data_IF_957526343282
#
_entry.id   IF_957526343282
#
_cell.length_a   1.000
_cell.length_b   1.000
_cell.length_c   1.000
_cell.angle_alpha   90.00
_cell.angle_beta   90.00
_cell.angle_gamma   90.00
#
_symmetry.space_group_name_H-M   'P 1'
#
loop_
_entity.id
_entity.type
_entity.pdbx_description
1 polymer ?
#
# COMPACT_ATOMS: atom_id res chain seq x y z
N UNK A 1 -11.51 28.27 36.26
CA UNK A 1 -10.06 28.63 35.89
C UNK A 1 -9.64 26.97 35.69
N UNK A 2 -9.63 26.38 34.19
CA UNK A 2 -9.18 25.27 33.82
C UNK A 2 -7.92 25.22 33.69
N UNK A 3 -7.30 24.23 34.78
CA UNK A 3 -5.82 24.12 34.59
C UNK A 3 -5.47 23.83 33.26
N UNK A 4 -4.26 24.42 33.03
CA UNK A 4 -3.90 23.94 31.39
C UNK A 4 -3.33 22.43 31.75
N UNK A 5 -3.84 21.82 31.29
CA UNK A 5 -3.64 20.16 31.11
C UNK A 5 -2.03 19.95 30.47
N UNK A 6 -1.23 20.03 31.47
CA UNK A 6 0.28 19.79 31.09
C UNK A 6 0.46 18.50 30.03
N UNK A 7 0.90 18.15 28.49
CA UNK A 7 1.08 17.32 28.04
C UNK A 7 2.01 16.15 29.16
N UNK A 8 1.30 14.82 28.76
CA UNK A 8 2.12 13.64 29.48
C UNK A 8 3.22 13.38 28.35
N UNK A 9 4.16 13.41 28.29
CA UNK A 9 5.50 12.58 27.55
C UNK A 9 5.62 11.28 28.20
N UNK A 10 5.58 10.39 26.76
CA UNK A 10 5.89 9.18 27.05
C UNK A 10 7.41 9.13 27.40
N UNK A 11 7.44 8.33 28.67
CA UNK A 11 8.65 8.29 28.99
C UNK A 11 9.82 6.95 28.27
N UNK A 12 10.87 6.87 28.14
CA UNK A 12 12.32 6.03 27.46
C UNK A 12 12.20 5.96 26.49
N UNK A 13 12.55 6.87 25.14
CA UNK A 13 12.46 7.48 23.89
C UNK A 13 14.25 6.63 24.13
N UNK A 14 14.44 6.12 22.64
CA UNK A 14 13.97 6.43 21.47
C UNK A 14 12.54 5.31 20.94
N UNK A 15 12.24 4.13 22.11
CA UNK A 15 12.31 2.59 21.09
C UNK A 15 12.56 1.88 20.70
N UNK A 16 12.49 0.82 20.44
CA UNK A 16 13.29 -0.42 19.93
C UNK A 16 13.76 -0.05 18.36
N UNK A 17 14.51 -0.79 17.60
CA UNK A 17 14.71 -0.83 16.65
C UNK A 17 13.38 -0.81 15.91
N UNK A 18 13.47 -0.02 14.59
CA UNK A 18 12.21 0.31 13.86
C UNK A 18 12.59 -1.18 12.33
N UNK A 19 11.84 -1.53 12.13
CA UNK A 19 11.59 -2.87 11.17
C UNK A 19 10.31 -2.84 10.51
N UNK A 20 10.24 -2.86 9.04
CA UNK A 20 9.31 -2.80 8.00
C UNK A 20 8.63 -4.58 8.19
N UNK A 21 7.39 -4.59 7.67
CA UNK A 21 6.39 -5.58 7.71
C UNK A 21 6.84 -6.40 6.87
N UNK A 22 6.56 -7.68 6.42
CA UNK A 22 7.43 -8.80 5.66
C UNK A 22 6.75 -8.38 4.58
N UNK A 23 7.37 -8.35 3.07
CA UNK A 23 7.16 -8.33 1.84
C UNK A 23 6.35 -9.29 1.68
N UNK A 24 5.53 -10.16 1.95
CA UNK A 24 4.50 -10.77 1.28
C UNK A 24 2.96 -9.91 1.68
N UNK A 25 3.38 -9.01 0.20
CA UNK A 25 1.71 -8.26 -0.06
C UNK A 25 0.57 -9.24 -0.70
N UNK A 26 -0.76 -9.43 -0.12
CA UNK A 26 -1.47 -9.80 -1.14
C UNK A 26 -2.67 -9.25 -1.99
N UNK A 27 -2.51 -8.10 -1.62
CA UNK A 27 -3.48 -7.02 -2.20
C UNK A 27 -2.24 -5.11 -2.26
N UNK A 28 -2.57 -4.33 -3.13
CA UNK A 28 -2.42 -3.35 -3.51
C UNK A 28 -3.58 -2.54 -3.98
N UNK A 29 -3.85 -1.63 -3.43
CA UNK A 29 -4.86 -0.44 -3.58
C UNK A 29 -4.35 1.19 -3.60
N UNK A 30 -5.08 1.61 -4.20
CA UNK A 30 -5.00 3.52 -4.58
C UNK A 30 -6.66 3.88 -5.48
N UNK A 31 -6.54 5.11 -5.12
CA UNK A 31 -8.32 6.02 -5.99
C UNK A 31 -7.00 5.87 -7.50
N UNK A 32 -7.75 5.50 -8.95
CA UNK A 32 -7.17 6.07 -9.94
C UNK A 32 -6.85 7.87 -9.97
N UNK A 33 -7.93 8.83 -9.51
CA UNK A 33 -7.49 9.89 -9.76
C UNK A 33 -6.43 10.08 -9.12
N UNK A 34 -6.09 11.37 -9.56
CA UNK A 34 -4.18 12.20 -9.29
C UNK A 34 -4.71 13.17 -8.22
N UNK A 35 -5.94 12.89 -7.75
CA UNK A 35 -5.96 14.43 -6.58
C UNK A 35 -5.62 13.82 -5.55
N UNK A 36 -5.97 12.11 -5.20
CA UNK A 36 -5.20 11.33 -4.26
C UNK A 36 -4.27 10.88 -4.35
N UNK A 37 -2.81 11.13 -3.83
CA UNK A 37 -1.46 10.85 -3.31
C UNK A 37 -1.20 9.70 -2.57
N UNK A 38 -2.59 8.66 -2.52
CA UNK A 38 -2.25 7.58 -1.47
C UNK A 38 -2.10 6.06 -2.22
N UNK A 39 -0.93 5.60 -2.04
CA UNK A 39 -1.36 3.88 -2.21
C UNK A 39 -1.45 3.14 -1.28
N UNK A 40 -1.83 2.05 -1.05
CA UNK A 40 -1.44 0.79 0.27
C UNK A 40 -1.40 -0.39 0.06
N UNK A 41 -0.98 -1.31 0.77
CA UNK A 41 -0.90 -2.34 0.77
C UNK A 41 -1.26 -3.56 1.72
N UNK A 42 -2.15 -4.85 1.79
CA UNK A 42 -2.53 -5.21 2.47
C UNK A 42 -1.72 -6.86 2.32
N UNK A 43 -1.56 -7.16 4.11
CA UNK A 43 -1.21 -8.49 4.36
C UNK A 43 -1.95 -9.03 5.55
N UNK A 44 -2.75 -10.07 5.88
CA UNK A 44 -3.16 -11.33 6.71
C UNK A 44 -4.58 -10.38 6.46
N UNK A 45 -5.05 -9.32 5.97
CA UNK A 45 -6.15 -8.64 6.56
C UNK A 45 -6.36 -7.25 6.95
N UNK A 46 -4.62 -6.79 7.23
CA UNK A 46 -4.66 -5.13 7.38
C UNK A 46 -4.02 -4.40 6.79
N UNK A 47 -4.13 -3.41 6.79
CA UNK A 47 -2.81 -2.18 6.51
C UNK A 47 -1.77 -2.40 6.52
N UNK A 48 -0.83 -2.53 5.32
CA UNK A 48 0.68 -2.42 5.80
C UNK A 48 0.93 -1.48 5.28
N UNK A 49 2.06 -0.89 4.43
CA UNK A 49 2.52 0.17 4.28
C UNK A 49 1.42 1.07 3.58
N UNK A 50 1.13 2.34 3.78
CA UNK A 50 0.29 3.47 2.69
C UNK A 50 1.98 4.30 2.61
N UNK A 51 1.70 4.50 1.15
CA UNK A 51 2.72 5.54 0.69
C UNK A 51 2.14 6.93 0.54
N UNK A 52 2.85 7.42 0.49
CA UNK A 52 2.43 9.37 0.49
C UNK A 52 3.59 10.30 0.49
N UNK A 53 3.65 11.06 -0.67
CA UNK A 53 3.09 11.82 -2.04
C UNK A 53 3.27 11.11 -2.67
N UNK A 54 4.16 10.32 -2.46
CA UNK A 54 4.90 9.52 -4.17
C UNK A 54 4.50 8.04 -3.88
N UNK A 55 4.84 7.27 -4.66
CA UNK A 55 4.31 5.88 -4.43
C UNK A 55 5.61 5.05 -4.30
N UNK A 56 6.84 5.58 -4.30
CA UNK A 56 7.91 5.43 -3.50
C UNK A 56 8.04 5.38 -1.86
N UNK A 57 7.53 6.24 -1.35
CA UNK A 57 7.24 6.55 -0.09
C UNK A 57 6.48 6.33 0.57
N UNK A 58 6.87 5.27 1.42
CA UNK A 58 6.37 4.69 2.44
C UNK A 58 6.10 5.42 3.28
N UNK A 59 4.93 5.56 4.33
CA UNK A 59 4.85 6.44 5.29
C UNK A 59 4.33 5.77 7.25
N UNK A 60 4.11 4.63 6.63
CA UNK A 60 3.60 3.88 7.36
C UNK A 60 4.19 2.24 7.88
N UNK A 61 4.33 1.97 8.58
CA UNK A 61 4.92 0.16 8.77
C UNK A 61 3.39 -0.65 8.69
N UNK A 62 2.47 -0.29 9.64
CA UNK A 62 0.99 -1.11 9.74
C UNK A 62 0.00 0.05 10.29
N UNK A 63 -1.82 -0.69 10.30
CA UNK A 63 -2.05 -0.42 10.92
C UNK A 63 -3.17 -1.63 11.25
N UNK A 64 -3.14 -1.91 12.37
CA UNK A 64 -3.84 -2.89 12.74
C UNK A 64 -5.23 -2.56 14.06
N UNK A 65 -6.14 -3.51 14.41
CA UNK A 65 -6.89 -3.14 15.10
C UNK A 65 -6.17 -4.35 16.15
N UNK A 66 -6.55 -3.71 17.70
CA UNK A 66 -6.52 -4.77 19.34
C UNK A 66 -7.66 -4.63 19.19
N UNK A 67 -8.20 -6.06 20.09
CA UNK A 67 -9.37 -5.74 21.00
C UNK A 67 -8.86 -7.02 21.86
N UNK A 68 -10.07 -6.79 23.04
CA UNK A 68 -9.70 -6.93 24.82
C UNK A 68 -11.13 -6.84 24.95
N UNK A 69 -11.38 -8.45 26.06
CA UNK A 69 -12.58 -7.76 26.86
C UNK A 69 -12.17 -7.24 28.48
N UNK A 70 -10.63 -6.47 28.66
CA UNK A 70 -10.32 -5.62 29.75
C UNK A 70 -9.67 -6.48 30.80
N UNK A 71 -10.19 -7.85 30.73
CA UNK A 71 -9.81 -9.01 31.96
C UNK A 71 -9.23 -10.08 31.95
N UNK A 72 -9.57 -11.19 30.48
CA UNK A 72 -9.25 -12.34 29.86
C UNK A 72 -8.54 -12.51 28.93
N UNK A 73 -8.05 -11.89 27.83
CA UNK A 73 -7.34 -11.43 26.50
C UNK A 73 -7.13 -10.37 26.04
N UNK A 74 -6.11 -10.68 25.36
CA UNK A 74 -5.70 -9.03 23.96
C UNK A 74 -5.40 -10.43 22.80
N UNK A 75 -6.15 -9.28 22.07
CA UNK A 75 -5.61 -9.62 20.41
C UNK A 75 -5.48 -9.07 19.58
N UNK A 76 -4.47 -9.09 18.94
CA UNK A 76 -4.16 -8.35 17.81
C UNK A 76 -4.26 -9.41 16.06
N UNK A 77 -4.73 -8.43 14.99
CA UNK A 77 -5.29 -8.82 13.97
C UNK A 77 -3.98 -9.77 13.41
N UNK A 78 -2.90 -9.22 13.82
CA UNK A 78 -1.62 -10.05 12.70
C UNK A 78 -1.47 -11.58 13.39
N UNK A 79 -1.71 -11.93 14.46
CA UNK A 79 -1.39 -12.99 15.50
C UNK A 79 -2.28 -13.78 15.77
N UNK A 80 -3.81 -12.64 16.21
CA UNK A 80 -4.55 -13.90 16.29
C UNK A 80 -6.11 -14.06 15.98
N UNK A 81 -6.22 -13.53 14.03
CA UNK A 81 -6.55 -13.59 13.13
C UNK A 81 -6.58 -14.80 12.27
N UNK A 82 -7.57 -15.15 11.24
CA UNK A 82 -7.61 -15.52 10.09
C UNK A 82 -8.08 -14.21 9.05
N UNK A 83 -7.32 -14.16 8.59
CA UNK A 83 -7.69 -13.00 7.33
C UNK A 83 -8.13 -13.52 5.80
N UNK A 84 -9.09 -13.06 5.33
CA UNK A 84 -9.31 -13.38 3.69
C UNK A 84 -9.46 -11.60 3.48
N UNK A 85 -9.38 -11.44 1.85
CA UNK A 85 -9.75 -10.21 1.40
C UNK A 85 -10.01 -10.64 0.00
N UNK A 86 -11.02 -9.75 -0.39
CA UNK A 86 -11.50 -9.79 -2.01
C UNK A 86 -11.40 -8.87 -2.07
N UNK A 87 -12.26 -8.29 -3.76
CA UNK A 87 -12.11 -7.12 -3.94
C UNK A 87 -13.40 -6.75 -4.09
N UNK A 88 -13.97 -5.48 -3.76
CA UNK A 88 -14.69 -5.00 -3.83
C UNK A 88 -15.82 -4.53 -5.26
N UNK A 89 -14.78 -4.94 -6.19
CA UNK A 89 -15.24 -4.56 -7.24
C UNK A 89 -14.62 -5.42 -8.17
N UNK A 90 -14.81 -5.80 -9.70
CA UNK A 90 -14.17 -6.73 -10.27
C UNK A 90 -12.94 -5.91 -11.03
N UNK A 91 -13.00 -4.34 -11.14
CA UNK A 91 -12.10 -3.31 -11.96
C UNK A 91 -11.61 -2.91 -10.21
N UNK A 92 -12.23 -2.35 -9.75
CA UNK A 92 -11.44 -1.44 -8.35
C UNK A 92 -10.25 -1.87 -7.39
N UNK A 93 -9.40 -1.44 -7.09
CA UNK A 93 -8.46 -1.61 -6.17
C UNK A 93 -8.64 -1.21 -5.32
N UNK A 94 -9.94 -1.25 -4.55
CA UNK A 94 -10.28 -1.35 -2.97
C UNK A 94 -10.63 -2.80 -2.76
N UNK A 95 -10.32 -2.85 -1.07
CA UNK A 95 -10.70 -4.38 -0.56
C UNK A 95 -11.43 -4.53 0.41
N UNK A 96 -12.42 -5.97 0.43
CA UNK A 96 -12.69 -6.46 1.65
C UNK A 96 -12.21 -7.15 2.28
N UNK A 97 -11.73 -7.08 3.57
CA UNK A 97 -10.87 -7.91 4.26
C UNK A 97 -11.97 -8.28 5.93
N UNK A 98 -12.18 -9.57 5.83
CA UNK A 98 -12.48 -10.52 6.91
C UNK A 98 -11.82 -11.09 7.82
N UNK A 99 -10.97 -10.61 8.92
CA UNK A 99 -10.30 -11.30 9.75
C UNK A 99 -11.35 -11.75 11.29
N UNK A 100 -11.07 -13.45 10.70
CA UNK A 100 -12.21 -13.88 12.19
C UNK A 100 -11.16 -14.52 13.24
N UNK A 101 -11.30 -14.14 14.52
CA UNK A 101 -10.81 -14.75 15.47
C UNK A 101 -10.45 -16.08 15.98
N UNK A 102 -9.44 -16.66 15.76
CA UNK A 102 -8.83 -18.20 15.93
C UNK A 102 -9.88 -19.10 16.31
N UNK A 103 -10.91 -18.99 17.69
CA UNK A 103 -11.74 -19.64 18.06
C UNK A 103 -12.98 -19.24 17.63
N UNK A 104 -13.39 -18.04 16.30
CA UNK A 104 -14.76 -17.66 16.08
C UNK A 104 -15.50 -17.07 16.82
N UNK A 105 -15.45 -16.58 17.74
CA UNK A 105 -15.51 -15.74 18.78
C UNK A 105 -16.39 -14.66 17.85
N UNK A 106 -15.74 -13.39 17.48
CA UNK A 106 -15.92 -12.69 16.48
C UNK A 106 -15.27 -12.26 15.68
N UNK A 107 -15.76 -11.26 14.75
CA UNK A 107 -14.82 -11.11 13.71
C UNK A 107 -14.95 -9.63 13.47
N UNK A 108 -13.93 -9.35 12.76
CA UNK A 108 -13.89 -7.68 11.97
C UNK A 108 -14.00 -7.74 10.45
N UNK A 109 -14.86 -6.86 10.01
CA UNK A 109 -15.21 -6.91 8.31
C UNK A 109 -14.20 -5.70 8.38
N UNK A 110 -13.65 -5.29 6.95
CA UNK A 110 -13.61 -4.27 6.57
C UNK A 110 -13.39 -3.78 4.72
N UNK A 111 -14.08 -2.44 5.04
CA UNK A 111 -13.99 -1.77 3.58
C UNK A 111 -12.51 -1.34 3.75
N UNK A 112 -11.92 -1.27 2.89
CA UNK A 112 -10.36 -0.59 2.65
C UNK A 112 -10.36 0.04 1.17
N UNK A 113 -10.44 1.45 0.94
CA UNK A 113 -9.71 2.14 -0.08
C UNK A 113 -9.56 3.62 -0.04
N UNK A 114 -8.54 3.85 -0.87
CA UNK A 114 -8.08 5.74 -0.95
C UNK A 114 -9.54 6.26 -1.30
N UNK A 115 -9.36 7.29 -0.62
CA UNK A 115 -10.24 8.68 -0.85
C UNK A 115 -9.69 8.71 -2.51
N UNK A 116 -11.07 8.88 -3.28
CA UNK A 116 -10.29 9.46 -4.45
C UNK A 116 -10.59 11.00 -4.87
N UNK A 117 -10.37 11.45 -3.85
CA UNK A 117 -10.49 12.87 -4.07
C UNK A 117 -9.83 13.55 -3.06
N UNK A 118 -9.11 13.30 -1.79
CA UNK A 118 -8.57 13.67 -0.78
C UNK A 118 -7.16 12.61 -0.84
N UNK A 119 -5.78 12.87 -0.03
CA UNK A 119 -4.75 12.61 0.37
C UNK A 119 -5.27 11.26 1.46
N UNK A 120 -6.18 10.60 1.65
CA UNK A 120 -6.69 9.77 2.86
C UNK A 120 -6.91 8.15 1.94
N UNK A 121 -6.28 7.59 3.04
CA UNK A 121 -7.24 6.41 3.15
C UNK A 121 -8.12 5.90 4.73
N UNK A 122 -9.04 5.06 4.08
CA UNK A 122 -9.92 5.04 4.55
C UNK A 122 -10.80 3.39 4.47
N UNK A 123 -10.68 3.39 6.51
CA UNK A 123 -10.89 1.78 6.34
C UNK A 123 -12.47 2.11 7.06
N UNK A 124 -13.56 1.54 6.30
CA UNK A 124 -14.71 1.09 7.00
C UNK A 124 -14.67 -0.01 7.79
N UNK A 125 -14.82 -0.12 9.21
CA UNK A 125 -14.49 -1.34 9.95
C UNK A 125 -15.99 -2.03 10.64
N UNK A 126 -16.28 -3.15 10.59
CA UNK A 126 -18.10 -3.61 11.45
C UNK A 126 -16.92 -4.56 12.46
N UNK A 127 -17.09 -4.33 13.57
CA UNK A 127 -17.23 -5.25 14.67
C UNK A 127 -17.72 -6.26 14.94
N UNK A 128 -17.97 -7.60 14.64
CA UNK A 128 -19.16 -8.56 14.34
C UNK A 128 -19.19 -10.08 15.95
N UNK A 129 -19.54 -9.50 16.72
CA UNK A 129 -19.92 -10.41 17.92
C UNK A 129 -21.44 -10.64 18.62
N UNK A 130 -21.81 -11.80 18.81
CA UNK A 130 -22.72 -11.86 19.92
C UNK A 130 -23.34 -10.80 20.67
N UNK A 131 -24.29 -10.63 21.05
CA UNK A 131 -24.47 -9.29 21.82
C UNK A 131 -23.50 -9.04 23.36
N UNK A 132 -24.11 -10.15 23.71
CA UNK A 132 -23.20 -10.51 25.02
C UNK A 132 -21.92 -9.92 24.92
N UNK A 133 -21.32 -10.66 24.52
CA UNK A 133 -19.72 -10.61 24.21
C UNK A 133 -19.26 -8.53 23.12
N UNK A 134 -20.09 -8.67 22.69
CA UNK A 134 -19.97 -7.10 21.95
C UNK A 134 -20.04 -6.09 22.78
N UNK A 135 -20.75 -6.38 23.90
CA UNK A 135 -21.12 -5.03 25.07
C UNK A 135 -19.50 -5.31 26.02
N UNK A 136 -18.81 -6.25 26.16
CA UNK A 136 -17.41 -6.86 26.57
C UNK A 136 -16.32 -5.83 26.12
N UNK A 137 -16.58 -6.54 24.62
CA UNK A 137 -15.15 -5.84 23.69
C UNK A 137 -14.66 -4.34 24.27
N UNK A 138 -13.66 -4.12 24.15
CA UNK A 138 -13.23 -2.95 23.33
C UNK A 138 -12.02 -2.84 22.62
N UNK A 139 -12.21 -2.10 21.59
CA UNK A 139 -11.44 -2.14 20.15
C UNK A 139 -10.47 -0.98 20.23
N UNK A 140 -9.49 -1.35 19.78
CA UNK A 140 -8.32 0.65 19.49
C UNK A 140 -7.93 -0.11 18.15
N UNK A 141 -7.52 1.19 17.61
CA UNK A 141 -6.77 1.42 16.39
C UNK A 141 -4.97 1.40 16.72
N UNK A 142 -4.06 0.68 15.85
CA UNK A 142 -3.04 0.94 16.60
C UNK A 142 -2.03 1.42 15.08
N UNK A 143 -1.76 2.33 15.00
CA UNK A 143 -0.62 2.64 13.91
C UNK A 143 0.66 2.85 14.12
N UNK A 144 1.39 2.11 13.38
CA UNK A 144 2.70 2.79 13.42
C UNK A 144 3.40 3.58 12.91
N UNK A 145 3.77 4.69 12.93
CA UNK A 145 4.57 5.95 11.64
C UNK A 145 5.97 5.66 11.56
N UNK A 146 5.81 5.65 10.01
CA UNK A 146 7.43 5.03 9.58
C UNK A 146 7.44 6.35 8.28
N UNK A 147 7.67 7.88 9.22
CA UNK A 147 7.27 8.90 8.41
C UNK A 147 8.82 9.07 7.29
N UNK A 148 8.67 9.57 5.93
CA UNK A 148 10.04 9.83 5.41
C UNK A 148 10.63 8.39 5.38
N UNK A 149 9.70 7.56 4.99
CA UNK A 149 10.41 6.02 4.44
C UNK A 149 11.54 5.69 6.05
N UNK A 150 11.15 5.98 7.53
CA UNK A 150 11.79 5.47 8.64
C UNK A 150 11.09 5.43 10.04
N UNK A 151 11.51 4.86 10.79
CA UNK A 151 10.54 4.78 11.68
C UNK A 151 11.41 5.28 13.07
N UNK A 152 12.89 6.03 13.02
CA UNK A 152 13.06 6.52 13.57
C UNK A 152 12.85 8.20 13.52
N UNK A 153 13.33 8.86 14.21
CA UNK A 153 12.74 10.29 14.50
C UNK A 153 11.81 10.84 14.22
N UNK A 154 10.61 10.09 14.18
CA UNK A 154 9.01 10.56 14.20
C UNK A 154 8.28 10.60 16.13
N UNK A 155 7.53 11.76 15.42
CA UNK A 155 6.89 12.54 16.74
C UNK A 155 5.50 12.25 16.79
N UNK A 156 4.74 12.01 17.60
CA UNK A 156 3.28 11.77 17.47
C UNK A 156 3.04 12.59 18.51
N UNK A 157 1.28 13.02 18.37
CA UNK A 157 0.98 13.46 19.55
C UNK A 157 -0.62 13.23 19.71
N UNK A 158 -1.62 13.28 20.56
CA UNK A 158 -3.03 13.24 21.04
C UNK A 158 -3.58 14.46 21.26
N UNK A 159 -3.82 14.76 20.12
CA UNK A 159 -4.44 16.37 19.53
C UNK A 159 -6.04 16.09 20.37
N UNK A 160 -6.51 16.45 21.35
CA UNK A 160 -7.83 17.05 21.74
C UNK A 160 -8.21 18.56 21.51
N UNK A 161 -8.82 18.42 20.43
CA UNK A 161 -9.75 19.51 19.34
C UNK A 161 -11.06 19.47 20.15
N UNK A 162 -11.50 20.74 19.89
CA UNK A 162 -13.13 20.54 20.69
C UNK A 162 -14.23 19.62 20.16
N UNK A 163 -14.81 18.79 20.79
CA UNK A 163 -15.70 17.84 20.64
C UNK A 163 -14.92 16.97 20.14
N UNK A 164 -13.76 16.43 19.50
CA UNK A 164 -12.98 15.62 18.67
C UNK A 164 -11.46 15.28 19.49
N UNK A 165 -10.44 13.38 19.17
CA UNK A 165 -9.72 13.48 19.65
C UNK A 165 -9.15 13.28 18.07
N UNK A 166 -8.05 13.55 17.63
CA UNK A 166 -7.00 13.14 16.75
C UNK A 166 -5.54 12.72 17.01
N UNK A 167 -5.50 11.38 16.54
CA UNK A 167 -4.18 11.25 16.32
C UNK A 167 -3.28 11.70 15.57
N UNK A 168 -1.86 12.16 16.00
CA UNK A 168 -1.48 12.79 14.84
C UNK A 168 0.09 12.33 15.04
N UNK A 169 1.14 12.45 13.48
CA UNK A 169 2.40 11.96 13.71
C UNK A 169 2.89 12.55 12.83
N UNK A 170 4.31 13.12 13.06
CA UNK A 170 4.85 14.26 12.32
C UNK A 170 6.45 14.14 11.66
N UNK A 171 7.41 14.16 10.59
CA UNK A 171 8.49 13.70 10.35
C UNK A 171 8.85 15.10 9.68
N UNK A 172 9.61 15.79 9.22
CA UNK A 172 10.34 17.37 8.63
C UNK A 172 8.99 17.60 7.79
N UNK A 173 8.76 17.27 6.61
CA UNK A 173 7.29 18.26 6.21
C UNK A 173 6.35 17.04 5.68
N UNK A 174 6.21 15.73 6.33
CA UNK A 174 4.99 15.50 6.11
C UNK A 174 4.36 14.82 7.61
N UNK A 175 3.34 14.99 7.38
CA UNK A 175 2.36 14.77 8.37
C UNK A 175 1.00 13.99 8.70
N UNK A 176 0.62 12.63 9.15
CA UNK A 176 0.07 11.54 9.34
C UNK A 176 -1.47 12.45 10.56
N UNK A 177 -2.62 12.27 9.91
CA UNK A 177 -3.62 12.68 11.15
C UNK A 177 -4.39 11.18 10.76
N UNK A 178 -5.07 10.72 12.25
CA UNK A 178 -5.98 9.68 12.10
C UNK A 178 -7.18 9.96 13.14
N UNK A 179 -8.17 9.89 12.51
CA UNK A 179 -9.32 10.10 13.27
C UNK A 179 -10.35 8.99 12.62
N UNK A 180 -11.45 9.06 13.50
CA UNK A 180 -12.75 8.16 13.14
C UNK A 180 -14.02 8.65 13.28
N UNK A 181 -15.06 7.90 12.63
CA UNK A 181 -16.21 8.58 13.01
C UNK A 181 -17.35 8.11 14.08
N UNK A 182 -16.46 7.42 14.51
CA UNK A 182 -16.92 7.45 16.90
C UNK A 182 -16.10 8.00 17.14
N UNK A 183 -16.51 8.65 18.34
CA UNK A 183 -15.22 9.31 19.17
C UNK A 183 -13.96 8.13 19.78
N UNK A 184 -12.67 8.69 19.58
CA UNK A 184 -11.69 7.93 20.54
C UNK A 184 -11.88 8.24 22.20
N UNK A 185 -12.32 7.12 22.68
CA UNK A 185 -12.34 6.78 24.28
C UNK A 185 -10.84 7.63 24.86
N UNK A 186 -9.89 6.26 24.75
CA UNK A 186 -8.43 6.45 25.80
C UNK A 186 -7.42 6.55 24.25
N UNK A 187 -6.45 7.70 24.96
CA UNK A 187 -5.59 7.45 23.59
C UNK A 187 -4.19 7.65 24.04
N UNK A 188 -3.22 6.89 23.40
CA UNK A 188 -2.06 6.97 23.73
C UNK A 188 -0.79 7.49 22.90
N UNK A 189 0.30 7.35 22.95
CA UNK A 189 1.46 7.83 21.63
C UNK A 189 2.23 7.36 22.46
N UNK A 190 3.04 6.22 22.17
CA UNK A 190 4.19 5.67 22.93
C UNK A 190 5.21 5.27 22.30
N UNK A 191 6.52 4.67 22.64
CA UNK A 191 7.19 4.38 21.76
C UNK A 191 7.12 2.74 21.71
N UNK A 192 7.44 2.52 20.59
CA UNK A 192 7.36 0.62 20.13
C UNK A 192 8.13 0.09 21.06
N UNK A 193 8.05 -1.08 21.84
CA UNK A 193 8.17 -1.94 22.37
C UNK A 193 8.58 -1.60 24.10
N UNK A 194 8.16 -0.16 24.32
CA UNK A 194 8.61 0.21 25.60
C UNK A 194 7.46 0.57 26.18
N UNK A 195 6.72 1.37 25.96
CA UNK A 195 5.37 1.40 26.14
C UNK A 195 4.08 2.21 25.50
N UNK A 196 3.95 1.92 24.16
CA UNK A 196 3.05 1.96 23.23
C UNK A 196 1.86 0.91 23.63
N UNK A 197 0.91 1.32 22.89
CA UNK A 197 -0.64 0.97 23.37
C UNK A 197 -0.21 -0.59 23.45
N UNK A 198 -0.01 -1.41 22.25
CA UNK A 198 0.38 -2.63 22.02
C UNK A 198 1.00 -3.54 23.42
N UNK A 199 2.21 -2.95 23.64
CA UNK A 199 2.66 -3.24 24.81
C UNK A 199 1.76 -3.33 26.68
N UNK A 200 1.36 -2.20 26.45
CA UNK A 200 0.24 -2.00 27.68
C UNK A 200 -1.01 -3.26 27.79
N UNK A 201 -1.72 -3.18 26.50
CA UNK A 201 -2.77 -3.83 26.61
C UNK A 201 -2.37 -5.64 26.66
N UNK A 202 -0.71 -5.96 26.07
CA UNK A 202 -0.55 -7.41 26.24
C UNK A 202 -0.02 -7.33 27.64
N UNK A 203 0.31 -6.74 28.18
CA UNK A 203 0.21 -6.43 29.92
C UNK A 203 -0.67 -6.93 30.51
N UNK A 204 -1.63 -5.83 30.46
CA UNK A 204 -2.83 -6.26 31.86
C UNK A 204 -4.45 -5.85 30.87
N UNK A 205 -4.48 -6.19 29.45
CA UNK A 205 -5.30 -5.82 29.21
C UNK A 205 -6.55 -4.85 28.54
N UNK A 206 -5.65 -3.78 29.59
CA UNK A 206 -6.17 -2.42 29.29
C UNK A 206 -5.48 -1.19 28.72
N UNK A 207 -5.40 -0.38 28.10
CA UNK A 207 -5.24 1.09 28.15
C UNK A 207 -4.50 1.83 29.01
N UNK A 208 -3.84 1.50 29.99
CA UNK A 208 -3.67 2.52 31.54
C UNK A 208 -2.34 3.15 31.00
N UNK A 209 -1.68 3.06 30.38
CA UNK A 209 -0.94 4.46 29.72
C UNK A 209 -1.15 5.29 28.66
N UNK A 210 -1.68 6.45 29.42
CA UNK A 210 -1.98 7.73 28.23
C UNK A 210 -1.33 8.44 28.53
N UNK A 211 -0.49 8.36 27.19
CA UNK A 211 0.50 9.78 26.86
C UNK A 211 0.20 10.48 25.44
N UNK A 212 0.16 11.80 26.04
CA UNK A 212 -0.07 12.90 25.15
C UNK A 212 1.19 13.09 23.91
N UNK A 213 2.21 12.85 24.24
CA UNK A 213 3.13 12.71 23.24
C UNK A 213 3.93 11.65 23.37
N UNK A 214 4.89 11.32 22.15
CA UNK A 214 6.07 10.49 22.32
C UNK A 214 6.86 11.35 21.06
N UNK A 215 8.08 11.77 21.89
CA UNK A 215 9.04 12.36 20.40
C UNK A 215 10.19 11.90 20.25
N UNK A 216 10.71 12.24 18.63
CA UNK A 216 12.02 11.87 18.40
C UNK A 216 12.46 10.51 18.27
N UNK A 217 11.46 9.44 17.79
CA UNK A 217 11.66 7.70 18.28
C UNK A 217 11.12 7.17 17.18
N UNK A 218 10.79 5.92 17.60
CA UNK A 218 10.12 4.81 16.71
C UNK A 218 8.68 4.77 17.67
N UNK A 219 7.55 4.92 17.39
CA UNK A 219 6.44 5.69 18.12
C UNK A 219 5.63 4.75 17.08
N UNK A 220 4.44 4.63 18.48
CA UNK A 220 3.23 3.80 17.77
C UNK A 220 1.77 4.60 18.32
N UNK A 221 0.90 5.60 17.81
CA UNK A 221 -0.41 5.71 17.98
C UNK A 221 -1.20 4.92 18.22
N UNK A 222 -1.87 4.96 19.48
CA UNK A 222 -2.84 4.02 19.93
C UNK A 222 -4.28 4.99 20.35
N UNK A 223 -5.95 4.20 19.67
CA UNK A 223 -6.82 5.23 20.22
C UNK A 223 -8.05 3.77 20.25
N UNK A 224 -8.33 4.22 21.36
CA UNK A 224 -9.70 3.12 21.67
C UNK A 224 -10.83 4.26 20.61
N UNK A 225 -11.52 3.14 20.63
CA UNK A 225 -12.83 3.48 19.69
C UNK A 225 -13.97 3.04 20.28
N UNK A 226 -15.57 3.95 20.90
CA UNK A 226 -16.40 4.28 21.09
C UNK A 226 -17.20 3.38 20.45
N UNK A 227 -17.49 1.91 20.92
CA UNK A 227 -18.18 0.79 20.05
C UNK A 227 -20.09 1.11 20.70
N UNK A 228 -19.88 1.97 21.60
CA UNK A 228 -21.56 2.48 22.08
C UNK A 228 -22.21 3.00 21.30
N UNK A 229 -21.24 3.72 20.12
CA UNK A 229 -21.86 4.70 19.63
C UNK A 229 -22.22 4.08 18.38
N UNK A 230 -21.68 3.34 17.89
CA UNK A 230 -21.41 2.28 16.30
C UNK A 230 -20.38 0.76 16.75
N UNK A 231 -20.89 -0.10 16.22
CA UNK A 231 -20.06 -1.46 15.93
C UNK A 231 -19.77 -1.64 14.55
N UNK A 232 -20.04 -0.29 13.49
CA UNK A 232 -19.70 0.13 12.02
C UNK A 232 -19.50 1.37 12.28
N UNK A 233 -18.24 1.53 11.84
CA UNK A 233 -17.30 2.99 11.59
C UNK A 233 -16.37 3.15 10.68
N UNK A 234 -16.16 4.04 10.62
CA UNK A 234 -14.99 5.07 9.71
C UNK A 234 -13.63 5.22 10.14
N UNK A 235 -12.11 4.11 9.87
CA UNK A 235 -11.00 4.95 10.74
C UNK A 235 -11.03 5.37 8.99
N UNK A 236 -9.94 6.82 9.35
CA UNK A 236 -8.91 7.74 8.36
C UNK A 236 -7.82 7.76 8.72
N UNK A 237 -6.79 7.62 7.83
CA UNK A 237 -5.68 8.13 7.70
C UNK A 237 -5.36 9.17 6.49
N UNK A 238 -4.95 10.96 7.45
CA UNK A 238 -5.23 11.71 5.93
C UNK A 238 -3.67 11.96 6.20
N UNK A 239 -2.95 12.07 5.14
CA UNK A 239 -1.39 13.06 5.04
C UNK A 239 -1.69 14.24 4.67
N UNK A 240 -0.70 15.31 5.21
CA UNK A 240 -0.91 16.14 4.50
C UNK A 240 1.10 17.11 4.54
N UNK A 241 0.80 18.04 3.93
CA UNK A 241 2.79 18.66 4.44
C UNK A 241 2.87 19.61 5.47
N UNK A 242 1.44 19.75 6.13
CA UNK A 242 1.75 20.31 7.20
C UNK A 242 0.02 20.10 8.23
N UNK A 243 0.46 20.23 9.43
CA UNK A 243 -0.84 20.19 10.11
C UNK A 243 -2.23 20.24 10.23
N UNK A 244 -1.94 21.37 9.83
CA UNK A 244 -3.13 21.94 8.83
C UNK A 244 -3.69 20.69 7.95
N UNK A 245 -3.17 20.90 6.85
CA UNK A 245 -3.46 20.09 5.64
C UNK A 245 -3.85 18.80 5.85
N UNK A 246 -3.08 17.84 7.06
CA UNK A 246 -3.44 16.58 7.38
C UNK A 246 -4.81 17.03 7.90
N UNK A 247 -4.83 17.52 8.97
CA UNK A 247 -6.18 17.66 9.69
C UNK A 247 -7.64 18.31 8.66
N UNK A 248 -7.34 18.96 7.85
CA UNK A 248 -8.34 19.64 7.02
C UNK A 248 -8.79 18.37 5.88
N UNK A 249 -7.91 17.58 5.49
CA UNK A 249 -7.99 16.35 4.68
C UNK A 249 -8.78 15.51 5.51
N UNK A 250 -8.22 15.17 6.68
CA UNK A 250 -8.99 13.79 7.57
C UNK A 250 -10.67 14.28 8.16
N UNK A 251 -10.89 15.61 7.81
CA UNK A 251 -12.00 16.26 8.38
C UNK A 251 -12.86 16.41 6.91
N UNK A 252 -12.41 16.54 6.18
CA UNK A 252 -13.50 16.79 4.31
C UNK A 252 -13.36 15.26 4.49
N UNK A 253 -12.82 13.71 4.38
CA UNK A 253 -12.80 12.55 4.28
C UNK A 253 -13.46 12.22 4.93
N UNK A 254 -13.84 12.07 6.21
CA UNK A 254 -14.98 12.07 7.66
C UNK A 254 -16.30 12.30 7.20
N UNK A 255 -15.96 13.97 7.06
CA UNK A 255 -17.78 14.28 6.75
C UNK A 255 -18.67 14.05 5.21
N UNK A 256 -17.89 13.11 4.85
CA UNK A 256 -18.22 12.47 3.45
C UNK A 256 -18.92 10.90 3.73
N UNK A 257 -20.42 10.85 3.47
CA UNK A 257 -20.43 8.90 3.91
C UNK A 257 -19.94 8.00 3.01
N UNK A 258 -19.34 7.36 4.02
CA UNK A 258 -18.37 6.17 3.11
C UNK A 258 -19.05 5.51 1.80
N UNK A 259 -20.22 5.42 1.48
CA UNK A 259 -20.82 4.64 0.77
C UNK A 259 -20.49 5.56 -0.42
N UNK A 260 -20.84 6.35 -0.86
CA UNK A 260 -20.64 7.79 -1.47
C UNK A 260 -19.40 7.65 -1.76
N UNK A 261 -18.34 7.71 -1.33
CA UNK A 261 -16.84 8.01 -1.56
C UNK A 261 -16.82 6.88 -2.57
N UNK A 262 -17.08 5.41 -1.74
CA UNK A 262 -16.95 3.40 -2.08
C UNK A 262 -17.32 3.78 -3.37
N UNK A 263 -18.83 4.31 -4.04
CA UNK A 263 -19.23 4.57 -5.27
C UNK A 263 -18.58 5.34 -6.46
N UNK A 264 -18.13 6.79 -5.61
CA UNK A 264 -17.19 7.30 -6.93
C UNK A 264 -15.64 6.71 -6.85
N UNK A 265 -15.19 6.32 -5.80
CA UNK A 265 -13.79 4.86 -6.07
C UNK A 265 -13.74 4.08 -6.80
N UNK A 266 -15.17 3.15 -6.89
CA UNK A 266 -15.64 2.30 -8.23
C UNK A 266 -15.84 2.92 -9.12
N UNK A 267 -16.60 3.99 -9.23
CA UNK A 267 -16.77 4.38 -10.72
C UNK A 267 -15.61 4.82 -11.56
N UNK A 268 -14.44 5.16 -10.35
CA UNK A 268 -12.93 5.75 -11.42
C UNK A 268 -12.60 4.42 -11.95
N UNK A 269 -12.11 3.59 -11.58
CA UNK A 269 -11.43 2.58 -12.09
C UNK A 269 -12.52 1.94 -13.00
N UNK A 270 -13.77 1.41 -13.23
CA UNK A 270 -14.72 1.10 -14.34
C UNK A 270 -14.91 1.83 -15.16
N UNK A 271 -14.63 3.15 -15.38
CA UNK A 271 -14.44 3.91 -16.28
C UNK A 271 -13.14 3.92 -17.12
N UNK A 272 -11.89 3.16 -15.92
CA UNK A 272 -10.85 3.04 -17.08
C UNK A 272 -10.42 1.83 -17.52
N UNK A 273 -11.44 1.12 -16.81
CA UNK A 273 -11.56 -0.50 -17.83
C UNK A 273 -11.70 -0.51 -19.00
N UNK A 274 -12.93 0.51 -18.95
CA UNK A 274 -13.82 0.48 -20.38
C UNK A 274 -12.96 1.11 -21.36
N UNK A 275 -11.61 1.59 -21.28
CA UNK A 275 -10.94 2.05 -22.23
C UNK A 275 -10.06 1.38 -22.90
N UNK A 276 -10.02 -0.11 -22.21
CA UNK A 276 -9.41 -1.32 -22.95
C UNK A 276 -9.87 -2.50 -23.39
N UNK A 277 -9.20 -2.81 -24.37
CA UNK A 277 -9.92 -3.97 -25.21
C UNK A 277 -9.10 -5.04 -24.66
N UNK A 278 -10.73 -6.02 -24.13
CA UNK A 278 -9.94 -7.52 -24.12
C UNK A 278 -9.86 -7.81 -25.24
N UNK A 279 -8.74 -8.97 -24.91
CA UNK A 279 -8.55 -10.28 -25.78
C UNK A 279 -9.62 -11.07 -26.21
N UNK A 280 -10.12 -11.13 -27.42
CA UNK A 280 -11.49 -11.94 -28.03
C UNK A 280 -10.71 -13.66 -27.56
N UNK A 281 -11.87 -14.00 -27.11
CA UNK A 281 -11.90 -15.61 -26.47
C UNK A 281 -11.15 -15.99 -25.12
N UNK A 282 -11.00 -14.74 -24.03
CA UNK A 282 -10.51 -14.97 -22.46
C UNK A 282 -12.16 -15.31 -21.51
N UNK A 283 -11.77 -16.31 -21.08
CA UNK A 283 -12.52 -16.60 -20.38
C UNK A 283 -12.35 -16.16 -19.31
N UNK A 284 -11.60 -15.14 -18.80
CA UNK A 284 -10.56 -14.61 -17.65
C UNK A 284 -10.79 -13.23 -17.83
N UNK A 285 -11.93 -12.33 -18.24
CA UNK A 285 -12.10 -10.87 -18.48
C UNK A 285 -11.70 -10.05 -16.80
N UNK A 286 -12.17 -10.67 -16.00
CA UNK A 286 -11.99 -10.55 -14.35
C UNK A 286 -10.40 -10.25 -14.26
N UNK A 287 -9.61 -10.95 -14.19
CA UNK A 287 -8.06 -11.09 -13.97
C UNK A 287 -7.75 -10.50 -14.93
N UNK A 288 -7.79 -10.39 -16.27
CA UNK A 288 -7.08 -9.10 -17.18
C UNK A 288 -7.44 -8.03 -16.74
N UNK A 289 -8.50 -7.43 -16.38
CA UNK A 289 -9.44 -5.92 -16.33
C UNK A 289 -8.76 -5.86 -14.77
N UNK A 290 -7.81 -6.61 -14.04
CA UNK A 290 -7.70 -6.09 -12.13
C UNK A 290 -5.90 -6.48 -13.26
N UNK A 291 -5.20 -7.06 -14.07
CA UNK A 291 -3.77 -7.04 -14.01
C UNK A 291 -4.06 -5.65 -14.45
N UNK A 292 -4.13 -5.35 -15.67
CA UNK A 292 -4.52 -4.15 -16.28
C UNK A 292 -4.35 -2.60 -15.36
N UNK A 293 -5.26 -2.83 -14.67
CA UNK A 293 -5.79 -1.84 -13.74
C UNK A 293 -4.76 -1.95 -12.55
N UNK A 294 -3.90 -2.90 -11.89
CA UNK A 294 -2.94 -3.04 -11.40
C UNK A 294 -1.29 -2.16 -12.05
N UNK A 295 -1.65 -2.80 -13.25
CA UNK A 295 -0.22 -1.98 -13.84
C UNK A 295 -0.47 -0.63 -14.12
N UNK A 296 -1.60 -0.46 -14.13
CA UNK A 296 -1.82 1.54 -14.28
C UNK A 296 -1.47 2.06 -12.39
N UNK A 297 -1.95 1.08 -11.35
CA UNK A 297 -1.44 1.96 -10.13
C UNK A 297 -0.21 2.14 -9.94
N UNK A 298 0.71 1.07 -10.88
CA UNK A 298 2.22 1.36 -10.34
C UNK A 298 2.70 2.64 -10.96
N UNK A 299 1.89 3.41 -11.75
CA UNK A 299 2.30 4.77 -12.22
C UNK A 299 2.34 5.59 -10.89
N UNK A 300 3.27 6.43 -10.53
CA UNK A 300 3.32 7.86 -9.92
C UNK A 300 2.27 8.46 -10.21
N UNK A 301 1.97 9.75 -9.49
CA UNK A 301 0.40 10.97 -9.94
C UNK A 301 1.13 12.36 -9.58
N UNK A 302 2.96 12.06 -9.18
CA UNK A 302 3.42 13.56 -8.82
C UNK A 302 4.46 13.76 -10.18
N UNK A 303 5.06 12.81 -10.84
CA UNK A 303 5.45 12.54 -11.62
C UNK A 303 5.18 11.49 -12.53
N UNK A 304 4.51 11.96 -13.60
CA UNK A 304 3.59 11.13 -14.49
C UNK A 304 4.88 10.33 -15.74
N UNK A 305 4.36 9.12 -15.34
CA UNK A 305 5.24 8.22 -15.95
C UNK A 305 6.28 7.46 -15.63
N UNK A 306 6.44 7.94 -14.63
CA UNK A 306 7.60 6.97 -13.50
C UNK A 306 6.39 6.16 -13.16
N UNK A 307 7.33 4.52 -13.30
CA UNK A 307 6.49 3.29 -13.15
C UNK A 307 7.20 2.48 -12.17
N UNK A 308 6.95 2.32 -10.90
CA UNK A 308 8.10 1.43 -10.16
C UNK A 308 7.85 -0.18 -10.04
N UNK A 309 8.74 -0.75 -9.86
CA UNK A 309 8.38 -2.05 -10.28
C UNK A 309 7.48 -2.93 -9.30
N UNK A 310 7.23 -2.33 -7.86
CA UNK A 310 6.66 -3.33 -7.10
C UNK A 310 6.07 -2.43 -5.82
N UNK A 311 5.13 -2.43 -5.67
CA UNK A 311 4.46 -1.82 -4.18
C UNK A 311 4.41 -3.20 -2.95
N UNK A 312 4.41 -4.76 -3.98
CA UNK A 312 4.01 -5.92 -3.37
C UNK A 312 5.13 -7.03 -2.62
N UNK A 313 6.19 -6.72 -3.40
CA UNK A 313 7.37 -7.25 -3.61
C UNK A 313 8.16 -6.71 -2.03
N UNK A 314 9.12 -8.10 -1.04
CA UNK A 314 9.41 -7.62 0.00
C UNK A 314 10.22 -6.47 0.41
N UNK A 315 10.32 -5.27 1.44
CA UNK A 315 10.91 -4.66 2.06
C UNK A 315 11.69 -5.44 3.14
N UNK A 316 10.92 -6.67 3.90
CA UNK A 316 11.34 -7.69 4.24
C UNK A 316 11.01 -7.26 5.60
N UNK A 317 10.63 -8.17 6.59
CA UNK A 317 10.43 -8.22 8.15
C UNK A 317 12.09 -7.95 9.07
N UNK A 318 12.88 -8.06 7.93
CA UNK A 318 14.38 -7.83 8.61
C UNK A 318 14.94 -6.97 8.45
N UNK A 319 14.33 -6.00 7.79
CA UNK A 319 15.17 -4.72 6.58
C UNK A 319 15.09 -3.54 8.27
N UNK A 320 15.67 -3.12 8.67
CA UNK A 320 15.84 -1.79 9.02
C UNK A 320 15.76 -0.48 8.29
N UNK A 321 16.03 0.52 9.07
CA UNK A 321 15.51 1.87 8.73
C UNK A 321 17.02 1.98 7.31
N UNK A 322 18.27 1.28 7.39
CA UNK A 322 19.47 2.00 6.59
C UNK A 322 19.01 1.19 5.38
N UNK A 323 18.09 -0.22 4.78
CA UNK A 323 18.09 -0.52 4.36
C UNK A 323 16.97 0.14 3.37
N UNK A 324 17.10 1.19 2.72
CA UNK A 324 15.66 1.74 2.41
C UNK A 324 15.74 1.71 0.80
N UNK A 325 16.49 0.97 0.06
CA UNK A 325 16.21 0.22 -1.10
C UNK A 325 15.50 -0.74 -1.85
N UNK A 326 14.03 -0.84 -2.31
CA UNK A 326 13.41 -1.48 -2.80
C UNK A 326 13.12 -2.12 -4.34
N UNK A 327 11.46 -2.40 -4.35
CA UNK A 327 11.23 -2.62 -5.51
C UNK A 327 10.40 -1.73 -5.88
N UNK A 328 10.32 -0.80 -4.83
CA UNK A 328 9.32 0.26 -4.42
C UNK A 328 9.99 1.77 -5.56
N UNK A 329 10.78 1.47 -6.07
CA UNK A 329 11.81 2.35 -7.11
C UNK A 329 11.72 2.12 -8.38
N UNK A 330 11.69 2.55 -9.51
CA UNK A 330 11.68 2.92 -10.57
C UNK A 330 12.90 1.91 -10.98
N UNK A 331 12.80 0.65 -11.75
CA UNK A 331 13.40 -0.13 -12.39
C UNK A 331 13.60 0.08 -13.92
N UNK A 332 14.15 0.67 -14.78
CA UNK A 332 14.03 0.97 -16.38
C UNK A 332 13.80 -0.61 -17.02
N UNK A 333 14.28 -1.70 -16.53
CA UNK A 333 13.74 -3.21 -17.13
C UNK A 333 12.42 -3.46 -16.77
N UNK A 334 12.06 -3.17 -15.87
CA UNK A 334 10.45 -3.69 -15.31
C UNK A 334 9.76 -2.92 -16.02
N UNK A 335 9.89 -1.47 -16.05
CA UNK A 335 8.77 -0.15 -16.38
C UNK A 335 8.70 -0.38 -17.82
N UNK A 336 10.12 -0.89 -18.35
CA UNK A 336 9.48 -1.52 -20.21
C UNK A 336 8.45 -2.51 -19.94
N UNK A 337 8.63 -3.43 -19.67
CA UNK A 337 7.62 -4.48 -19.55
C UNK A 337 6.64 -4.07 -18.85
N UNK A 338 5.91 -3.46 -17.88
CA UNK A 338 5.19 -2.96 -17.67
C UNK A 338 4.34 -2.07 -18.75
N UNK A 339 4.78 -0.92 -19.57
CA UNK A 339 4.47 -0.33 -20.19
C UNK A 339 4.29 -0.49 -21.70
N UNK A 340 5.37 -2.36 -22.29
CA UNK A 340 4.77 -2.93 -23.61
C UNK A 340 3.47 -3.57 -23.23
N UNK A 341 3.36 -4.39 -21.77
CA UNK A 341 2.02 -5.01 -21.80
C UNK A 341 0.34 -3.74 -22.05
N UNK A 342 0.82 -2.42 -21.55
CA UNK A 342 -0.17 -1.56 -21.68
C UNK A 342 -0.05 -1.11 -22.87
N UNK A 343 0.58 -0.91 -23.59
CA UNK A 343 0.33 -0.87 -25.06
C UNK A 343 -0.47 -1.95 -25.62
N UNK A 344 0.04 -3.10 -25.46
CA UNK A 344 -0.68 -4.09 -25.83
C UNK A 344 -2.07 -4.92 -25.72
N UNK A 345 -2.83 -3.72 -24.66
CA UNK A 345 -4.12 -3.31 -24.26
C UNK A 345 -4.36 -2.01 -24.82
N UNK A 346 -3.99 -1.44 -25.63
CA UNK A 346 -4.57 -0.33 -26.16
C UNK A 346 -4.13 0.98 -25.04
N UNK A 347 -3.90 1.22 -24.22
CA UNK A 347 -3.35 2.10 -23.55
C UNK A 347 -2.29 2.88 -24.61
N UNK A 348 -2.31 4.02 -25.21
CA UNK A 348 -1.07 4.50 -25.51
C UNK A 348 -0.67 6.10 -24.64
N UNK A 349 -1.42 6.40 -23.56
CA UNK A 349 -1.14 7.32 -22.78
C UNK A 349 -0.21 7.07 -22.05
N UNK A 350 0.03 6.17 -21.09
CA UNK A 350 0.82 5.62 -19.90
C UNK A 350 2.19 5.35 -20.82
N UNK A 351 1.99 5.11 -21.81
CA UNK A 351 3.52 4.40 -22.22
C UNK A 351 4.12 5.77 -22.80
N UNK A 352 3.33 6.34 -23.59
CA UNK A 352 3.81 7.77 -23.83
C UNK A 352 4.62 8.80 -22.85
N UNK A 353 3.80 8.65 -21.61
CA UNK A 353 4.25 9.53 -20.20
C UNK A 353 6.29 9.06 -19.61
N UNK A 354 5.65 7.28 -19.60
CA UNK A 354 6.79 6.68 -19.26
C UNK A 354 7.99 7.03 -20.42
N UNK A 355 7.83 6.79 -21.66
CA UNK A 355 9.19 7.13 -22.52
C UNK A 355 8.94 8.64 -22.15
N UNK A 356 8.59 9.63 -21.95
CA UNK A 356 9.12 10.98 -21.67
C UNK A 356 9.76 10.93 -20.34
N UNK A 357 9.39 10.29 -19.75
CA UNK A 357 10.14 10.15 -18.21
C UNK A 357 11.15 9.25 -18.42
N UNK A 358 11.25 8.34 -18.83
CA UNK A 358 12.73 7.50 -19.26
C UNK A 358 13.73 8.49 -19.97
N UNK A 359 13.14 9.14 -21.07
CA UNK A 359 13.91 10.54 -21.87
C UNK A 359 14.94 11.70 -20.82
N UNK A 360 13.97 12.06 -19.48
CA UNK A 360 14.48 12.96 -18.71
C UNK A 360 15.41 12.20 -18.20
N UNK A 361 14.97 11.16 -17.58
CA UNK A 361 15.75 10.28 -16.94
C UNK A 361 17.55 9.54 -17.30
N UNK A 362 17.30 10.03 -18.34
CA UNK A 362 18.68 9.05 -18.73
C UNK A 362 20.04 9.95 -19.00
N UNK A 363 21.01 9.36 -18.37
CA UNK A 363 22.35 10.08 -18.60
C UNK A 363 23.42 10.55 -19.23
N UNK A 364 24.27 11.54 -18.59
CA UNK A 364 24.69 12.26 -20.31
C UNK A 364 25.89 11.00 -20.83
N UNK A 365 26.03 9.64 -20.34
CA UNK A 365 26.74 8.92 -21.57
C UNK A 365 25.27 7.61 -22.01
N UNK A 366 24.54 8.47 -22.42
CA UNK A 366 22.88 7.39 -23.00
C UNK A 366 22.68 6.78 -22.05
N UNK A 367 23.27 6.10 -21.24
CA UNK A 367 22.69 4.92 -20.26
C UNK A 367 21.55 5.20 -19.29
N UNK A 368 21.68 4.47 -18.63
CA UNK A 368 20.39 4.67 -17.43
C UNK A 368 20.95 3.91 -16.13
N UNK A 369 20.35 4.24 -14.72
CA UNK A 369 20.92 3.62 -13.69
C UNK A 369 20.09 2.50 -13.71
N UNK A 370 20.74 1.60 -12.90
CA UNK A 370 19.59 -0.01 -12.65
C UNK A 370 18.90 0.22 -12.03
N UNK A 371 18.51 1.21 -11.20
CA UNK A 371 17.46 1.36 -10.46
C UNK A 371 17.69 3.20 -9.93
N UNK A 372 16.61 3.59 -9.64
CA UNK A 372 16.55 5.27 -8.86
C UNK A 372 14.90 5.46 -8.26
N UNK A 373 15.33 6.61 -7.63
CA UNK A 373 14.12 7.26 -7.19
C UNK A 373 13.13 7.35 -7.95
N UNK A 374 11.87 7.88 -7.64
CA UNK A 374 10.84 8.62 -8.80
C UNK A 374 11.51 10.30 -9.57
N UNK A 375 12.32 10.88 -8.26
CA UNK A 375 12.42 12.30 -9.06
C UNK A 375 13.81 11.88 -9.82
N UNK A 376 14.37 10.72 -10.15
CA UNK A 376 15.48 10.64 -10.82
C UNK A 376 16.75 10.56 -9.99
N UNK A 377 16.89 10.11 -8.62
CA UNK A 377 18.36 10.10 -8.05
C UNK A 377 18.29 8.74 -8.23
N UNK A 378 20.01 8.56 -8.12
CA UNK A 378 19.85 6.86 -8.22
C UNK A 378 20.08 6.52 -6.86
N UNK A 379 19.68 4.95 -6.86
CA UNK A 379 19.72 4.30 -5.59
C UNK A 379 20.88 3.00 -5.02
N UNK A 380 21.31 2.59 -6.55
CA UNK A 380 22.46 1.94 -7.07
C UNK A 380 23.01 2.31 -7.77
N UNK A 381 24.29 3.21 -7.94
CA UNK A 381 25.41 3.55 -8.76
C UNK A 381 25.84 2.68 -10.05
N UNK A 382 25.27 1.41 -9.88
CA UNK A 382 25.93 0.35 -10.98
C UNK A 382 25.36 0.78 -11.81
N UNK A 383 25.74 0.41 -13.23
CA UNK A 383 25.12 0.80 -14.54
C UNK A 383 24.55 -0.62 -14.84
N UNK A 384 23.43 -0.88 -15.05
CA UNK A 384 22.72 -1.99 -16.25
C UNK A 384 23.58 -2.48 -16.79
N UNK A 385 24.53 -2.45 -17.44
CA UNK A 385 25.64 -3.05 -18.68
C UNK A 385 24.80 -4.54 -19.13
N UNK A 386 23.49 -4.42 -19.36
CA UNK A 386 22.86 -5.46 -19.46
C UNK A 386 22.92 -6.04 -21.21
N UNK A 387 23.14 -7.44 -21.81
CA UNK A 387 22.61 -7.51 -23.16
C UNK A 387 21.36 -6.92 -23.74
N UNK A 388 20.56 -5.90 -22.92
CA UNK A 388 19.54 -5.48 -23.08
C UNK A 388 19.48 -3.87 -23.39
N UNK A 389 20.33 -3.91 -24.24
CA UNK A 389 20.62 -2.27 -25.38
C UNK A 389 19.74 -2.84 -26.22
N UNK A 390 18.68 -3.94 -26.56
CA UNK A 390 18.33 -4.11 -27.35
C UNK A 390 16.83 -4.16 -27.09
N UNK A 391 16.50 -4.78 -25.94
CA UNK A 391 15.59 -4.91 -25.71
C UNK A 391 14.50 -3.72 -24.52
N UNK A 392 15.35 -2.58 -24.44
CA UNK A 392 14.95 -1.10 -24.17
C UNK A 392 14.58 -0.51 -25.49
N UNK A 393 15.64 -0.40 -26.20
CA UNK A 393 14.74 -0.19 -27.98
C UNK A 393 13.20 -0.55 -28.58
N UNK A 394 12.89 -1.98 -27.83
CA UNK A 394 12.02 -2.85 -28.73
C UNK A 394 10.56 -1.55 -28.60
N UNK A 395 10.57 -1.58 -26.91
CA UNK A 395 9.31 -0.56 -26.48
C UNK A 395 9.29 0.52 -26.84
N UNK A 396 10.63 1.24 -26.78
CA UNK A 396 10.36 2.78 -27.64
C UNK A 396 10.56 2.55 -29.24
N UNK A 397 11.25 1.73 -30.45
CA UNK A 397 10.88 1.32 -31.45
C UNK A 397 9.11 0.96 -31.77
N UNK A 398 8.56 0.26 -30.57
CA UNK A 398 7.12 0.37 -30.72
C UNK A 398 6.27 1.28 -31.00
N UNK A 399 6.61 2.12 -30.10
CA UNK A 399 6.27 3.73 -29.68
C UNK A 399 6.36 4.67 -30.88
N UNK A 400 7.73 4.52 -31.50
CA UNK A 400 8.42 5.07 -32.59
C UNK A 400 7.53 4.63 -33.92
N UNK A 401 7.27 3.92 -34.05
CA UNK A 401 6.67 2.78 -34.97
C UNK A 401 4.68 3.36 -35.15
N UNK A 402 4.38 3.52 -34.10
CA UNK A 402 3.12 3.77 -33.98
C UNK A 402 3.16 5.51 -33.93
N UNK A 403 3.75 6.45 -33.81
CA UNK A 403 4.18 7.67 -33.75
C UNK A 403 4.24 8.55 -35.34
N UNK A 404 4.65 7.47 -36.16
CA UNK A 404 4.94 7.34 -37.36
C UNK A 404 3.71 6.95 -38.29
N UNK A 405 2.26 6.58 -37.68
CA UNK A 405 1.19 6.26 -38.32
C UNK A 405 1.39 4.57 -38.91
N UNK A 406 2.46 3.96 -38.62
CA UNK A 406 2.63 2.44 -39.38
C UNK A 406 2.20 1.84 -38.73
N UNK A 407 1.53 1.53 -37.33
CA UNK A 407 0.65 0.57 -36.46
C UNK A 407 -0.57 1.08 -36.67
N UNK A 408 -1.36 0.57 -37.67
CA UNK A 408 -2.87 0.44 -36.95
C UNK A 408 -3.06 -0.45 -36.16
N UNK A 409 -4.37 0.29 -35.25
CA UNK A 409 -4.99 -0.51 -34.31
C UNK A 409 -5.44 -2.06 -35.06
N UNK A 410 -5.28 -2.92 -33.99
CA UNK A 410 -5.73 -3.99 -34.81
C UNK A 410 -7.32 -4.69 -34.78
N UNK A 411 -7.38 -4.28 -35.92
CA UNK A 411 -9.06 -4.74 -36.87
C UNK A 411 -9.30 -6.39 -36.17
N UNK A 412 -9.94 -6.36 -35.77
CA UNK A 412 -10.39 -8.16 -35.08
C UNK A 412 -9.71 -9.07 -36.32
N UNK A 413 -9.41 -9.67 -35.83
CA UNK A 413 -8.71 -10.84 -36.80
C UNK A 413 -7.50 -11.29 -35.72
N UNK A 414 -7.66 -12.64 -35.00
CA UNK A 414 -6.16 -13.79 -34.79
C UNK A 414 -4.88 -12.82 -33.96
N UNK A 415 -4.75 -13.13 -33.29
CA UNK A 415 -3.48 -12.67 -32.41
C UNK A 415 -2.09 -13.73 -32.91
N UNK A 416 -1.24 -13.33 -34.19
CA UNK A 416 -0.68 -13.52 -34.68
C UNK A 416 0.90 -13.00 -33.78
N UNK A 417 1.51 -13.28 -32.73
CA UNK A 417 2.82 -12.69 -31.92
C UNK A 417 3.39 -12.24 -33.07
N UNK A 418 4.06 -11.55 -33.30
CA UNK A 418 5.17 -10.96 -34.00
C UNK A 418 6.16 -10.99 -33.48
N UNK A 419 7.21 -11.90 -34.00
CA UNK A 419 8.29 -12.54 -33.68
C UNK A 419 9.40 -11.34 -34.92
N UNK A 420 10.25 -10.95 -35.12
CA UNK A 420 11.21 -10.00 -35.78
C UNK A 420 12.42 -11.34 -35.81
N UNK A 421 11.54 -12.01 -37.51
CA UNK A 421 12.92 -12.79 -37.84
C UNK A 421 13.97 -12.13 -37.94
N UNK A 422 15.25 -12.65 -37.80
CA UNK A 422 16.52 -12.22 -37.63
C UNK A 422 16.46 -12.45 -39.25
N UNK A 423 17.50 -11.46 -40.16
CA UNK A 423 18.25 -11.79 -41.50
C UNK A 423 19.35 -13.04 -41.08
N UNK A 424 18.85 -13.49 -42.38
CA UNK A 424 20.06 -14.58 -42.36
C UNK A 424 21.59 -14.24 -42.13
N UNK A 425 22.58 -14.04 -41.18
CA UNK A 425 23.83 -14.33 -41.42
C UNK A 425 24.31 -15.58 -40.10
N UNK A 426 25.04 -16.52 -41.15
CA UNK A 426 25.31 -17.97 -40.33
C UNK A 426 26.46 -17.93 -39.58
N UNK A 427 26.41 -18.47 -38.36
CA UNK A 427 27.53 -19.17 -37.82
C UNK A 427 27.26 -19.57 -36.72
N UNK A 428 26.93 -21.14 -36.47
CA UNK A 428 27.04 -22.37 -35.55
C UNK A 428 26.65 -22.39 -34.22
N UNK A 429 25.70 -23.61 -34.05
CA UNK A 429 25.07 -24.14 -32.97
C UNK A 429 26.05 -23.63 -32.01
N UNK A 430 25.52 -23.02 -30.66
CA UNK A 430 25.87 -23.73 -29.27
C UNK A 430 24.89 -23.64 -28.36
N UNK A 431 24.69 -25.04 -28.40
CA UNK A 431 23.64 -25.69 -27.20
C UNK A 431 23.75 -24.85 -25.72
N UNK A 432 22.72 -23.99 -25.35
CA UNK A 432 22.41 -23.82 -24.05
C UNK A 432 20.89 -24.18 -24.11
N UNK A 433 20.83 -24.30 -22.41
CA UNK A 433 19.95 -25.30 -22.51
C UNK A 433 18.53 -24.24 -21.77
N UNK A 434 17.01 -24.58 -22.13
CA UNK A 434 15.68 -24.06 -21.68
C UNK A 434 15.72 -24.15 -20.26
N UNK A 435 15.48 -23.01 -20.14
CA UNK A 435 14.67 -22.56 -18.88
C UNK A 435 13.34 -21.70 -18.51
N UNK A 436 12.79 -21.60 -19.56
CA UNK A 436 11.32 -20.68 -19.42
C UNK A 436 10.49 -20.82 -18.14
N UNK A 437 10.96 -20.14 -17.10
CA UNK A 437 9.92 -19.78 -15.68
C UNK A 437 9.08 -18.61 -16.53
N UNK A 438 7.57 -19.18 -16.64
CA UNK A 438 6.55 -17.88 -16.77
C UNK A 438 6.23 -17.74 -15.22
N UNK A 439 6.37 -16.40 -15.33
CA UNK A 439 5.55 -15.82 -13.42
C UNK A 439 4.29 -15.95 -13.83
N UNK A 440 3.60 -17.00 -13.35
CA UNK A 440 2.50 -17.55 -13.15
C UNK A 440 2.11 -16.39 -11.65
N UNK A 441 1.41 -15.26 -11.57
CA UNK A 441 1.06 -14.76 -10.43
C UNK A 441 -0.30 -15.71 -10.33
N UNK A 442 0.61 -16.46 -8.98
CA UNK A 442 -0.81 -17.33 -8.36
C UNK A 442 -1.51 -16.77 -7.44
N UNK A 443 -2.70 -16.59 -8.15
CA UNK A 443 -4.20 -16.78 -6.97
C UNK A 443 -4.23 -18.02 -6.97
N UNK A 444 -3.96 -18.41 -5.92
CA UNK A 444 -4.08 -20.03 -5.21
C UNK A 444 -4.24 -19.88 -3.89
N UNK A 445 -4.89 -20.21 -3.15
CA UNK A 445 -5.35 -20.47 -1.41
C UNK A 445 -4.18 -21.20 -0.92
N UNK A 446 -3.96 -21.42 0.27
CA UNK A 446 -2.93 -21.76 1.31
C UNK A 446 -3.54 -23.01 0.73
N UNK A 447 -2.20 -24.27 0.41
CA UNK A 447 -1.82 -25.31 0.50
C UNK A 447 -0.38 -25.63 1.65
N UNK A 448 -0.70 -25.65 2.98
CA UNK A 448 0.25 -26.15 3.97
C UNK A 448 0.78 -27.65 3.65
N UNK A 449 2.25 -27.07 2.91
CA UNK A 449 2.91 -28.24 2.80
C UNK A 449 3.78 -28.62 3.98
N UNK A 450 3.82 -29.59 4.57
CA UNK A 450 5.02 -30.19 5.47
C UNK A 450 5.71 -30.65 4.61
N UNK A 451 6.96 -30.65 4.88
CA UNK A 451 8.03 -31.35 4.50
C UNK A 451 8.21 -32.51 5.34
N UNK A 452 8.77 -33.91 4.78
CA UNK A 452 8.81 -34.80 4.87
C UNK A 452 9.97 -35.20 6.34
N UNK A 453 9.90 -34.85 7.33
CA UNK A 453 10.37 -34.59 8.52
C UNK A 453 9.52 -33.78 9.65
N UNK A 454 7.86 -33.01 9.07
CA UNK A 454 7.39 -32.78 9.86
C UNK A 454 7.72 -31.82 11.05
N UNK A 455 8.49 -30.64 10.17
CA UNK A 455 8.90 -29.28 10.87
C UNK A 455 8.15 -28.42 10.41
N UNK A 456 7.73 -27.87 11.05
CA UNK A 456 7.07 -26.42 10.82
C UNK A 456 7.83 -25.54 10.71
N UNK A 457 8.34 -24.77 9.77
CA UNK A 457 9.01 -23.39 9.85
C UNK A 457 8.26 -22.19 9.61
N UNK A 458 9.08 -21.49 10.47
CA UNK A 458 8.25 -20.30 11.01
C UNK A 458 8.69 -19.10 10.36
#
# INVERSE_FOLDING_TARGET
MISPNVPRFAPGGPGIEPRWTRGTKVAVGTAYSTSSHVWYTLDYGCVTEVYYPTIDSPQIRDLQFLVTDGENFFHDERRNFVGNIDCISEAALGFDATNREKEGRYSIHKTILGDPHQNCLLVQTHLQAPPELLQKLRMYVLCAPHLEIGGWHNNGEVLRLEGQTVLTAYKGNTWLAIGATVPFTDCSCGYVGVNDGWTDLADNYRLDWQYDAALDGNIALTGGLDLSKASKFTVALAFGTTRHNALSTLAQSLSIPFEQTREAFIRQWERTSKRFALPAGSNNSKLFERSVNLLLAHEDKTYPGAMIASLSIPWGDEKSDEELGGYHLVWTRDMVKCVSALLTVGDFSTPLRALIYLAMSQREDGGFYQNFWIDGRPHWQGVQVGRGRISNYSGMAAMETWRAGKLRPLRHGSPRLWVPHPGRSGHRAGTVGRSERLFAINAGGPHCGTDMRGRILY
#
